data_IF_994322499736
#
_entry.id   IF_994322499736
#
_cell.length_a   1.000
_cell.length_b   1.000
_cell.length_c   1.000
_cell.angle_alpha   90.00
_cell.angle_beta   90.00
_cell.angle_gamma   90.00
#
_symmetry.space_group_name_H-M   'P 1'
#
loop_
_entity.id
_entity.type
_entity.pdbx_description
1 polymer ?
#
# COMPACT_ATOMS: atom_id res chain seq x y z
N UNK A 1 0.16 -9.33 -3.46
CA UNK A 1 0.96 -9.94 -2.20
C UNK A 1 2.43 -8.60 -1.67
N UNK A 2 3.07 -9.19 -2.75
CA UNK A 2 4.62 -8.05 -2.70
C UNK A 2 4.71 -6.70 -2.27
N UNK A 3 3.56 -5.62 -2.71
CA UNK A 3 3.16 -4.52 -2.06
C UNK A 3 3.04 -4.55 -1.11
N UNK A 4 2.29 -5.40 -0.30
CA UNK A 4 1.58 -5.44 1.48
C UNK A 4 2.91 -5.52 1.86
N UNK A 5 3.62 -6.38 1.71
CA UNK A 5 4.56 -6.57 2.39
C UNK A 5 5.76 -5.56 2.10
N UNK A 6 5.69 -4.77 0.74
CA UNK A 6 6.43 -4.12 0.80
C UNK A 6 6.08 -2.62 1.76
N UNK A 7 5.22 -2.45 1.93
CA UNK A 7 4.48 -1.10 3.00
C UNK A 7 4.55 -1.47 4.32
N UNK A 8 4.33 -2.97 4.99
CA UNK A 8 4.61 -2.83 6.25
C UNK A 8 6.25 -3.33 6.10
N UNK A 9 6.81 -3.80 5.63
CA UNK A 9 8.11 -3.58 6.15
C UNK A 9 9.05 -2.67 6.21
N UNK A 10 8.99 -1.19 4.72
CA UNK A 10 9.04 -0.43 5.09
C UNK A 10 8.73 0.67 5.98
N UNK A 11 7.63 0.57 6.31
CA UNK A 11 7.38 1.92 7.83
C UNK A 11 7.77 0.88 8.93
N UNK A 12 7.64 -0.95 9.08
CA UNK A 12 7.91 -1.23 9.91
C UNK A 12 9.98 -1.04 10.31
N UNK A 13 10.46 -0.62 9.16
CA UNK A 13 12.02 -0.82 9.38
C UNK A 13 12.31 1.02 8.90
N UNK A 14 11.47 1.94 9.57
CA UNK A 14 11.69 2.90 8.54
C UNK A 14 12.81 3.97 8.69
N UNK A 15 13.74 3.08 9.37
CA UNK A 15 15.25 3.52 9.89
C UNK A 15 16.48 3.35 8.39
N UNK A 16 15.47 2.11 7.63
CA UNK A 16 16.35 1.25 6.75
C UNK A 16 16.13 1.95 5.31
N UNK A 17 14.56 1.88 5.09
CA UNK A 17 13.83 2.09 4.07
C UNK A 17 14.26 3.37 3.67
N UNK A 18 14.33 4.39 2.69
CA UNK A 18 14.20 5.93 2.27
C UNK A 18 12.62 6.28 1.66
N UNK A 19 12.40 4.77 0.62
CA UNK A 19 11.57 5.17 -0.38
C UNK A 19 10.94 3.45 -0.39
N UNK A 20 9.92 3.34 -0.99
CA UNK A 20 9.08 2.08 -1.41
C UNK A 20 8.27 1.71 -2.27
N UNK A 21 7.90 0.93 -3.21
CA UNK A 21 7.20 1.04 -4.46
C UNK A 21 6.04 0.02 -4.03
N UNK A 22 4.92 -0.21 -4.63
CA UNK A 22 3.67 -1.25 -3.97
C UNK A 22 2.86 -0.91 -5.10
N UNK A 23 3.11 -2.13 -5.82
CA UNK A 23 1.86 -2.53 -7.03
C UNK A 23 1.01 -3.28 -6.78
N UNK A 24 -0.41 -2.65 -7.22
CA UNK A 24 -1.42 -4.00 -7.15
C UNK A 24 -1.39 -4.43 -5.81
N UNK A 25 -1.41 -3.53 -4.48
CA UNK A 25 -1.02 -4.35 -3.41
C UNK A 25 -2.33 -4.62 -3.00
N UNK A 26 -1.98 -6.05 -2.38
CA UNK A 26 -3.29 -6.54 -1.68
C UNK A 26 -3.41 -5.71 0.18
N UNK A 27 -4.10 -4.64 -0.18
CA UNK A 27 -3.97 -4.13 1.09
C UNK A 27 -5.82 -4.41 1.71
N UNK A 28 -5.54 -5.68 2.25
CA UNK A 28 -7.24 -6.48 2.12
C UNK A 28 -7.51 -6.55 4.10
N UNK A 29 -6.74 -5.61 4.66
CA UNK A 29 -7.04 -6.12 6.04
C UNK A 29 -8.44 -5.43 6.52
N UNK A 30 -9.00 -4.61 5.89
CA UNK A 30 -10.79 -4.36 6.37
C UNK A 30 -11.65 -5.47 5.49
N UNK A 31 -11.19 -5.97 4.58
CA UNK A 31 -11.93 -6.31 4.09
C UNK A 31 -11.92 -8.43 5.16
N UNK A 32 -11.07 -8.52 5.35
CA UNK A 32 -10.78 -9.63 6.50
C UNK A 32 -10.87 -9.92 7.97
N UNK A 33 -10.58 -8.25 8.42
CA UNK A 33 -10.71 -8.13 9.26
C UNK A 33 -12.30 -8.75 10.36
N UNK A 34 -12.26 -9.20 11.44
CA UNK A 34 -13.26 -10.00 12.18
C UNK A 34 -14.09 -11.29 11.16
N UNK A 35 -13.40 -11.84 10.08
CA UNK A 35 -13.86 -12.60 9.48
C UNK A 35 -14.22 -13.83 10.38
N UNK A 36 -15.03 -14.68 10.05
CA UNK A 36 -15.24 -15.74 10.75
C UNK A 36 -15.41 -17.11 10.18
N UNK A 37 -15.62 -18.29 10.75
CA UNK A 37 -15.76 -19.52 10.14
C UNK A 37 -16.96 -19.51 9.02
N UNK A 38 -16.85 -19.75 7.51
CA UNK A 38 -18.11 -20.40 6.67
C UNK A 38 -18.23 -18.45 6.15
N UNK A 39 -17.15 -17.70 6.53
CA UNK A 39 -17.67 -16.67 5.39
C UNK A 39 -16.99 -16.83 4.22
N UNK A 40 -17.29 -15.73 3.29
CA UNK A 40 -16.67 -15.97 1.91
C UNK A 40 -16.52 -14.28 1.73
N UNK A 41 -15.21 -14.80 0.94
CA UNK A 41 -14.24 -13.29 0.17
C UNK A 41 -14.61 -13.12 -1.27
N UNK A 42 -15.38 -11.91 -1.91
CA UNK A 42 -15.28 -11.67 -2.68
C UNK A 42 -14.07 -12.02 -3.82
N UNK A 43 -13.13 -11.84 -3.39
CA UNK A 43 -11.82 -12.08 -4.25
C UNK A 43 -11.55 -13.68 -4.37
N UNK A 44 -12.22 -14.48 -3.70
CA UNK A 44 -11.94 -16.26 -4.07
C UNK A 44 -10.49 -16.29 -3.48
N UNK A 45 -9.42 -15.66 -3.40
CA UNK A 45 -7.85 -15.61 -3.14
C UNK A 45 -7.83 -16.91 -1.47
N UNK A 46 -9.05 -16.66 -0.94
CA UNK A 46 -8.69 -17.27 0.40
C UNK A 46 -9.86 -17.62 1.25
N UNK A 47 -9.71 -18.33 2.21
CA UNK A 47 -10.76 -18.71 2.92
C UNK A 47 -10.56 -18.19 4.73
N UNK A 48 -11.36 -18.53 5.39
CA UNK A 48 -11.74 -18.29 6.76
C UNK A 48 -9.52 -18.88 7.16
N UNK A 49 -9.91 -19.84 7.13
CA UNK A 49 -8.52 -20.91 7.77
C UNK A 49 -7.38 -20.29 7.10
N UNK A 50 -7.31 -20.40 5.91
CA UNK A 50 -5.79 -19.73 5.13
C UNK A 50 -5.55 -18.22 5.90
N UNK A 51 -6.66 -17.20 6.19
CA UNK A 51 -6.25 -15.97 6.24
C UNK A 51 -5.86 -16.02 8.10
N UNK A 52 -6.81 -16.68 9.05
CA UNK A 52 -6.06 -16.89 10.34
C UNK A 52 -5.00 -17.59 10.41
N UNK A 53 -4.47 -18.44 9.96
CA UNK A 53 -3.06 -19.09 9.68
C UNK A 53 -2.00 -17.81 9.16
N UNK A 54 -2.16 -17.07 8.54
CA UNK A 54 -1.37 -16.18 7.73
C UNK A 54 -0.94 -15.23 8.70
N UNK A 55 -2.84 -14.62 9.25
CA UNK A 55 -3.01 -13.32 10.31
C UNK A 55 -2.80 -13.18 11.40
N UNK A 56 -3.43 -14.73 12.26
CA UNK A 56 -3.38 -14.58 13.88
C UNK A 56 -4.56 -14.45 13.64
N UNK A 57 -5.23 -13.93 15.02
CA UNK A 57 -6.54 -13.87 15.03
C UNK A 57 -7.18 -12.25 14.32
N UNK A 58 -8.25 -13.26 13.53
CA UNK A 58 -8.68 -12.16 12.54
C UNK A 58 -9.33 -10.41 13.31
N UNK A 59 -9.87 -11.13 14.68
CA UNK A 59 -10.97 -10.00 15.33
C UNK A 59 -9.72 -8.75 15.94
N UNK A 60 -8.29 -9.28 15.96
CA UNK A 60 -7.69 -8.08 16.44
C UNK A 60 -6.56 -7.61 15.41
N UNK A 61 -7.23 -8.16 13.95
CA UNK A 61 -5.75 -7.85 12.71
C UNK A 61 -6.01 -6.02 12.36
N UNK A 62 -6.88 -5.50 12.30
CA UNK A 62 -6.97 -3.99 12.02
C UNK A 62 -6.64 -3.19 12.94
N UNK A 63 -5.50 -2.32 12.75
CA UNK A 63 -4.92 -1.39 13.63
C UNK A 63 -3.67 -2.31 14.74
N UNK A 64 -3.59 -3.77 14.06
CA UNK A 64 -2.52 -4.42 14.49
C UNK A 64 -1.38 -4.52 14.03
N UNK A 65 -0.20 -5.22 14.71
CA UNK A 65 0.86 -5.53 13.89
C UNK A 65 0.88 -5.91 12.83
N UNK A 66 0.16 -6.69 12.03
CA UNK A 66 -0.38 -7.20 10.95
C UNK A 66 -0.92 -6.16 9.76
N UNK A 67 -1.27 -5.15 10.43
CA UNK A 67 -1.99 -4.38 9.63
C UNK A 67 -0.26 -2.95 9.21
N UNK A 68 -0.36 -2.99 7.54
CA UNK A 68 0.66 -1.69 7.07
C UNK A 68 0.33 -0.51 7.65
N UNK A 69 -0.99 -0.17 7.94
CA UNK A 69 -1.07 1.29 8.28
C UNK A 69 -0.73 1.02 9.86
N UNK A 70 -0.35 0.54 10.81
CA UNK A 70 -0.15 0.16 12.19
C UNK A 70 1.23 0.67 12.37
N UNK A 71 2.09 0.24 11.39
CA UNK A 71 3.40 0.49 11.52
C UNK A 71 3.62 1.89 10.46
N UNK A 72 2.63 2.56 9.31
CA UNK A 72 3.09 4.26 9.04
C UNK A 72 2.75 4.85 9.93
N UNK A 73 1.60 5.07 10.80
CA UNK A 73 1.09 5.32 12.22
C UNK A 73 2.57 5.62 12.78
N UNK A 74 3.41 4.67 13.13
CA UNK A 74 4.18 4.44 14.60
C UNK A 74 5.50 5.01 13.58
N UNK A 75 6.14 5.03 12.23
CA UNK A 75 6.74 5.56 11.41
C UNK A 75 6.53 7.15 11.50
N UNK A 76 5.19 7.56 11.55
CA UNK A 76 4.91 9.16 11.59
C UNK A 76 5.58 9.57 12.44
N UNK A 77 4.74 8.72 13.76
CA UNK A 77 5.55 9.66 15.07
C UNK A 77 7.05 10.05 15.71
N UNK A 78 7.75 8.79 14.60
CA UNK A 78 8.93 8.93 14.97
C UNK A 78 9.63 10.36 13.42
N UNK A 79 8.94 10.45 12.94
CA UNK A 79 9.30 11.13 11.76
C UNK A 79 10.02 10.45 10.44
N UNK A 80 9.73 9.11 10.26
CA UNK A 80 10.85 7.88 9.54
C UNK A 80 9.98 7.87 8.54
N UNK A 81 8.70 8.36 8.14
CA UNK A 81 7.95 8.01 7.11
C UNK A 81 8.88 7.62 5.38
N UNK A 82 8.79 6.53 5.29
CA UNK A 82 9.75 6.34 3.60
C UNK A 82 8.77 7.21 2.93
N UNK A 83 9.35 7.81 1.48
CA UNK A 83 8.29 8.04 0.03
C UNK A 83 7.69 6.72 -0.32
N UNK A 84 6.73 6.79 -0.52
CA UNK A 84 5.70 6.02 -1.01
C UNK A 84 5.11 6.09 -2.63
N UNK A 85 6.10 5.00 -3.42
CA UNK A 85 5.22 5.09 -5.05
C UNK A 85 4.06 3.70 -4.78
N UNK A 86 3.19 4.13 -4.91
CA UNK A 86 1.83 3.61 -5.14
C UNK A 86 1.24 3.65 -6.19
N UNK A 87 1.36 2.34 -6.99
CA UNK A 87 0.20 2.30 -8.60
C UNK A 87 -0.40 1.05 -8.57
N UNK A 88 -1.33 1.23 -8.85
CA UNK A 88 -2.59 0.14 -9.49
C UNK A 88 -3.63 0.31 -10.62
N UNK A 89 -3.54 -0.56 -11.33
CA UNK A 89 -4.29 -0.49 -12.88
C UNK A 89 -6.04 -0.11 -12.79
N UNK A 90 -6.51 0.32 -13.57
CA UNK A 90 -7.81 1.08 -13.24
C UNK A 90 -9.04 -0.17 -13.36
N UNK A 91 -8.32 -1.50 -14.42
CA UNK A 91 -9.32 -2.99 -14.34
C UNK A 91 -8.83 -3.99 -13.39
N UNK A 92 -8.21 -3.40 -12.13
CA UNK A 92 -7.64 -4.17 -10.99
C UNK A 92 -8.74 -4.36 -9.89
N UNK A 93 -9.26 -5.35 -9.49
CA UNK A 93 -10.00 -5.89 -8.49
C UNK A 93 -9.37 -5.10 -7.15
N UNK A 94 -8.12 -5.26 -6.87
CA UNK A 94 -7.42 -4.06 -5.42
C UNK A 94 -7.74 -2.39 -6.02
N UNK A 95 -7.93 -1.91 -6.91
CA UNK A 95 -8.15 -0.30 -7.48
C UNK A 95 -8.74 0.16 -6.29
N UNK A 96 -10.15 -0.41 -5.30
CA UNK A 96 -10.90 0.16 -4.34
C UNK A 96 -9.89 0.06 -3.26
N UNK A 97 -9.34 -0.88 -2.81
CA UNK A 97 -8.41 -1.01 -1.68
C UNK A 97 -7.21 -0.01 -1.63
N UNK A 98 -6.37 -0.45 -2.95
CA UNK A 98 -5.18 0.53 -2.87
C UNK A 98 -5.60 2.46 -3.14
N UNK A 99 -6.97 2.57 -3.40
CA UNK A 99 -7.16 4.42 -3.35
C UNK A 99 -7.47 4.12 -1.85
N UNK A 100 -8.29 3.75 -1.50
CA UNK A 100 -8.34 3.83 0.85
C UNK A 100 -7.29 3.96 1.10
N UNK A 101 -6.27 2.98 1.12
CA UNK A 101 -4.73 3.22 1.35
C UNK A 101 -4.40 4.60 1.44
N UNK A 102 -4.19 4.82 -0.15
CA UNK A 102 -3.47 5.74 -0.87
C UNK A 102 -4.00 7.23 0.46
N UNK A 103 -5.28 7.52 0.25
CA UNK A 103 -5.71 8.05 1.49
C UNK A 103 -5.13 8.27 2.24
N UNK A 104 -5.72 6.94 3.40
CA UNK A 104 -5.69 6.92 4.82
C UNK A 104 -3.20 7.16 4.99
N UNK A 105 -2.60 6.89 3.92
CA UNK A 105 -1.28 7.06 3.84
C UNK A 105 -1.42 8.98 3.94
N UNK A 106 -1.57 9.51 2.87
CA UNK A 106 -1.92 10.65 2.76
C UNK A 106 -1.99 11.78 3.33
N UNK A 107 -3.34 11.18 4.73
CA UNK A 107 -4.19 11.55 6.16
C UNK A 107 -3.07 11.60 6.85
N UNK A 108 -2.27 10.53 6.86
CA UNK A 108 -0.59 10.54 7.87
C UNK A 108 0.48 11.27 7.90
N UNK A 109 0.09 12.73 6.49
CA UNK A 109 1.24 13.06 5.77
C UNK A 109 2.24 12.57 4.99
N UNK A 110 2.20 10.95 4.53
CA UNK A 110 3.41 10.49 4.06
C UNK A 110 3.46 11.48 2.27
N UNK A 111 4.54 11.73 2.26
CA UNK A 111 5.13 11.60 0.69
C UNK A 111 4.60 10.24 -0.44
N UNK A 112 3.40 10.38 -1.06
CA UNK A 112 2.80 9.69 -1.60
C UNK A 112 2.75 10.57 -3.58
N UNK A 113 3.74 9.68 -3.99
CA UNK A 113 3.68 9.39 -5.66
C UNK A 113 2.55 7.96 -6.10
N UNK A 114 1.29 8.48 -6.65
CA UNK A 114 0.26 7.86 -7.07
C UNK A 114 0.28 7.55 -8.45
N UNK A 115 0.30 6.51 -8.87
CA UNK A 115 0.09 6.56 -10.49
C UNK A 115 -1.06 5.36 -10.45
N UNK A 116 -1.71 6.02 -11.38
CA UNK A 116 -3.42 4.83 -12.12
C UNK A 116 -3.19 5.07 -13.78
N UNK A 117 -3.53 4.07 -13.96
CA UNK A 117 -3.55 4.15 -15.74
C UNK A 117 -4.34 2.75 -16.09
N UNK A 118 -4.48 2.80 -17.00
CA UNK A 118 -5.07 1.06 -17.92
C UNK A 118 -4.11 -0.14 -17.71
N UNK A 119 -4.71 -0.93 -16.84
CA UNK A 119 -3.92 -2.40 -16.26
C UNK A 119 -5.25 -3.18 -15.57
N UNK A 120 -4.59 -4.54 -15.64
CA UNK A 120 -5.86 -5.06 -14.87
C UNK A 120 -4.49 -5.68 -13.72
N UNK A 121 -4.38 -6.94 -12.61
CA UNK A 121 -3.88 -7.19 -12.10
C UNK A 121 -2.80 -8.32 -12.46
N UNK A 122 -1.96 -8.01 -13.71
CA UNK A 122 -1.07 -8.52 -14.38
C UNK A 122 0.49 -8.30 -14.33
N UNK A 123 0.82 -8.64 -15.31
CA UNK A 123 2.75 -8.69 -15.01
C UNK A 123 3.16 -7.61 -16.13
N UNK A 124 2.18 -7.48 -16.87
CA UNK A 124 2.38 -6.26 -17.62
C UNK A 124 2.40 -4.96 -16.80
N UNK A 125 1.54 -4.59 -16.17
CA UNK A 125 1.05 -3.67 -15.56
C UNK A 125 2.80 -3.40 -15.05
N UNK A 126 2.75 -4.38 -13.87
CA UNK A 126 3.92 -4.42 -12.80
C UNK A 126 5.22 -4.20 -13.86
N UNK A 127 5.76 -4.60 -15.07
CA UNK A 127 6.88 -4.13 -15.74
C UNK A 127 6.88 -2.94 -16.40
N UNK A 128 5.83 -2.23 -16.55
CA UNK A 128 5.39 -0.62 -16.89
C UNK A 128 6.14 0.19 -15.72
N UNK A 129 5.35 -0.41 -14.36
CA UNK A 129 5.39 0.42 -13.32
C UNK A 129 6.72 0.33 -12.21
N UNK A 130 7.51 -0.77 -12.52
CA UNK A 130 8.56 -0.72 -11.94
C UNK A 130 10.10 0.08 -12.60
N UNK A 131 9.58 -0.09 -13.84
CA UNK A 131 10.54 1.02 -15.12
C UNK A 131 10.34 2.22 -14.75
N UNK A 132 9.66 2.80 -13.90
CA UNK A 132 9.21 4.13 -13.58
C UNK A 132 9.29 4.58 -12.08
N UNK A 133 9.22 3.67 -11.32
CA UNK A 133 9.44 3.58 -9.70
C UNK A 133 11.17 3.39 -9.61
N UNK A 134 11.53 2.73 -10.36
CA UNK A 134 13.26 3.06 -9.94
C UNK A 134 13.87 3.94 -10.67
N UNK A 135 13.15 4.67 -11.37
CA UNK A 135 14.17 6.42 -11.49
C UNK A 135 13.65 6.55 -10.39
N UNK A 136 12.14 6.83 -9.60
CA UNK A 136 11.63 7.66 -8.77
C UNK A 136 12.56 7.67 -7.63
N UNK A 137 12.50 6.31 -7.46
CA UNK A 137 13.29 6.02 -6.31
C UNK A 137 14.62 6.39 -6.15
N UNK A 138 15.45 6.83 -7.12
CA UNK A 138 16.72 6.94 -7.43
C UNK A 138 16.69 8.59 -7.55
N UNK A 139 15.95 9.29 -8.05
CA UNK A 139 16.30 10.50 -7.99
C UNK A 139 15.39 11.66 -6.98
N UNK A 140 15.78 11.32 -5.70
CA UNK A 140 15.21 11.95 -4.87
C UNK A 140 15.64 12.98 -4.23
N UNK A 141 15.72 13.68 -5.42
CA UNK A 141 15.71 15.88 -4.90
C UNK A 141 14.12 15.45 -4.75
N UNK A 142 14.37 16.34 -3.60
CA UNK A 142 12.83 17.15 -2.88
C UNK A 142 12.66 18.11 -3.96
N UNK A 143 11.35 17.90 -4.71
CA UNK A 143 10.91 18.84 -5.43
C UNK A 143 10.33 19.64 -4.40
N UNK A 144 11.03 20.98 -4.84
CA UNK A 144 10.12 22.48 -3.97
C UNK A 144 8.91 22.24 -4.75
N UNK A 145 8.19 22.50 -3.92
CA UNK A 145 6.73 22.98 -4.26
C UNK A 145 6.46 24.43 -5.14
N UNK A 146 6.92 24.74 -6.29
CA UNK A 146 6.55 26.35 -7.14
C UNK A 146 4.86 25.77 -6.93
N UNK A 147 4.18 26.76 -6.46
CA UNK A 147 3.22 27.36 -6.03
C UNK A 147 2.51 27.73 -7.11
N UNK A 148 2.97 27.97 -8.25
CA UNK A 148 2.75 28.30 -9.55
C UNK A 148 1.77 27.45 -10.43
N UNK A 149 1.49 26.60 -10.62
CA UNK A 149 0.73 25.31 -11.93
C UNK A 149 -0.71 25.03 -11.34
N UNK A 150 -1.25 25.22 -9.81
CA UNK A 150 -2.59 25.00 -9.96
C UNK A 150 -3.74 26.22 -10.60
N UNK A 151 -3.56 27.06 -11.33
CA UNK A 151 -4.10 28.24 -11.77
C UNK A 151 -4.24 27.58 -13.67
N UNK A 152 -4.91 26.84 -13.63
CA UNK A 152 -5.38 26.87 -15.21
C UNK A 152 -6.85 25.86 -15.34
#
# INVERSE_FOLDING_TARGET
MGGFGTLLNACKFSETFSAAACFSSAFIIQDIAGMKPGAVIPSGVGNYGYYRRVFGDLDALAGGPRDPLYWAQKAKQTGTLPRLYLACGTEDSLFPNNTVMRKELEGLGADVTWFQGPGAHSWQFWDQEIKKAVPWMLNAEKQEVDDETQRV
#
